data_IF_239001633122
#
_entry.id   IF_239001633122
#
_cell.length_a   1.000
_cell.length_b   1.000
_cell.length_c   1.000
_cell.angle_alpha   90.00
_cell.angle_beta   90.00
_cell.angle_gamma   90.00
#
_symmetry.space_group_name_H-M   'P 1'
#
loop_
_entity.id
_entity.type
_entity.pdbx_description
1 polymer ?
#
# COMPACT_ATOMS: atom_id res chain seq x y z
N UNK A 1 19.35 5.74 -19.21
CA UNK A 1 19.94 4.98 -17.63
C UNK A 1 21.72 5.67 -17.38
N UNK A 2 21.81 6.18 -16.66
CA UNK A 2 23.02 6.77 -16.05
C UNK A 2 23.71 5.71 -15.41
N UNK A 3 25.06 5.59 -15.32
CA UNK A 3 25.95 4.25 -14.78
C UNK A 3 25.96 4.42 -12.88
N UNK A 4 25.32 5.74 -12.54
CA UNK A 4 24.94 5.95 -11.10
C UNK A 4 23.31 5.71 -11.10
N UNK A 5 22.66 6.08 -11.59
CA UNK A 5 21.10 5.39 -11.35
C UNK A 5 20.99 3.61 -11.49
N UNK A 6 21.94 2.94 -12.71
CA UNK A 6 21.75 1.53 -12.80
C UNK A 6 22.48 1.06 -11.68
N UNK A 7 23.67 1.41 -10.90
CA UNK A 7 24.04 0.96 -9.80
C UNK A 7 23.54 1.35 -8.30
N UNK A 8 22.72 2.59 -8.16
CA UNK A 8 21.64 2.88 -7.19
C UNK A 8 20.62 1.81 -7.26
N UNK A 9 20.07 1.54 -8.65
CA UNK A 9 18.60 0.10 -8.85
C UNK A 9 19.65 -1.12 -8.31
N UNK A 10 20.66 -1.35 -8.46
CA UNK A 10 20.74 -2.82 -8.18
C UNK A 10 21.04 -3.14 -6.53
N UNK A 11 21.59 -1.63 -5.61
CA UNK A 11 22.04 -1.50 -4.35
C UNK A 11 20.07 -2.09 -3.95
N UNK A 12 18.98 -1.00 -4.43
CA UNK A 12 18.14 -1.32 -4.16
C UNK A 12 17.52 -2.37 -4.16
N UNK A 13 17.40 -3.17 -5.37
CA UNK A 13 17.05 -4.95 -5.53
C UNK A 13 17.94 -5.45 -4.41
N UNK A 14 19.16 -5.22 -3.76
CA UNK A 14 19.87 -5.88 -2.71
C UNK A 14 19.08 -5.74 -1.72
N UNK A 15 18.65 -4.15 -0.96
CA UNK A 15 18.03 -3.86 0.13
C UNK A 15 16.57 -4.35 0.35
N UNK A 16 15.63 -4.71 -0.85
CA UNK A 16 14.68 -4.93 -0.95
C UNK A 16 14.87 -6.07 -0.40
N UNK A 17 15.58 -7.37 -0.99
CA UNK A 17 15.86 -8.24 -0.71
C UNK A 17 16.58 -8.95 0.76
N UNK A 18 16.87 -8.10 1.22
CA UNK A 18 17.78 -8.04 2.78
C UNK A 18 16.35 -7.96 3.71
N UNK A 19 15.98 -7.05 3.48
CA UNK A 19 15.17 -5.83 4.04
C UNK A 19 13.82 -6.62 4.14
N UNK A 20 13.56 -7.71 2.97
CA UNK A 20 12.44 -8.63 2.89
C UNK A 20 12.49 -9.53 4.11
N UNK A 21 13.77 -10.43 3.84
CA UNK A 21 13.61 -11.47 4.73
C UNK A 21 14.34 -11.28 6.23
N UNK A 22 14.33 -10.19 6.61
CA UNK A 22 14.91 -9.51 8.14
C UNK A 22 12.90 -9.45 8.53
N UNK A 23 12.41 -8.22 7.62
CA UNK A 23 10.92 -8.65 8.03
C UNK A 23 10.25 -10.04 8.03
N UNK A 24 10.13 -10.81 7.41
CA UNK A 24 9.92 -12.33 7.27
C UNK A 24 10.12 -12.70 8.64
N UNK A 25 11.34 -13.29 8.87
CA UNK A 25 12.25 -13.44 10.00
C UNK A 25 11.73 -12.53 11.21
N UNK A 26 11.04 -11.48 11.65
CA UNK A 26 10.49 -10.65 12.12
C UNK A 26 11.48 -9.79 13.19
N UNK A 27 12.66 -9.80 12.24
CA UNK A 27 13.97 -8.53 12.96
C UNK A 27 13.42 -7.04 12.42
N UNK A 28 12.21 -6.64 12.68
CA UNK A 28 11.59 -5.24 12.37
C UNK A 28 12.87 -4.38 12.25
N UNK A 29 13.82 -3.81 13.80
CA UNK A 29 14.41 -3.30 13.90
C UNK A 29 15.23 -3.13 12.29
N UNK A 30 16.05 -4.58 12.20
CA UNK A 30 17.31 -4.73 10.85
C UNK A 30 16.37 -4.37 9.69
N UNK A 31 15.34 -4.29 9.20
CA UNK A 31 14.59 -4.28 8.38
C UNK A 31 14.15 -3.30 8.25
N UNK A 32 14.29 -2.47 8.62
CA UNK A 32 13.99 -0.59 9.27
C UNK A 32 15.26 -0.05 8.49
N UNK A 33 16.06 -0.68 9.74
CA UNK A 33 17.72 0.15 8.73
C UNK A 33 17.95 -0.08 7.76
N UNK A 34 18.05 -0.98 7.18
CA UNK A 34 17.88 -1.38 5.75
C UNK A 34 17.63 -0.75 4.96
N UNK A 35 16.02 -0.46 5.18
CA UNK A 35 15.03 0.50 4.28
C UNK A 35 15.53 1.97 4.98
N UNK A 36 16.28 1.97 5.89
CA UNK A 36 16.05 3.73 5.84
C UNK A 36 17.66 4.15 5.25
N UNK A 37 18.60 3.45 5.32
CA UNK A 37 19.36 3.18 5.00
C UNK A 37 19.45 3.49 3.23
N UNK A 38 19.02 2.47 3.01
CA UNK A 38 18.75 2.46 1.04
C UNK A 38 17.85 3.86 0.59
N UNK A 39 16.88 3.96 1.10
CA UNK A 39 16.03 5.22 1.25
C UNK A 39 17.29 6.66 1.27
N UNK A 40 17.93 6.96 2.08
CA UNK A 40 19.15 7.78 2.73
C UNK A 40 19.75 7.68 0.67
N UNK A 41 20.58 6.71 0.50
CA UNK A 41 21.11 6.62 -0.62
C UNK A 41 20.47 7.18 -1.52
N UNK A 42 19.50 6.60 -1.95
CA UNK A 42 18.82 6.93 -3.29
C UNK A 42 17.81 8.52 -3.18
N UNK A 43 17.83 8.92 -2.46
CA UNK A 43 17.36 10.55 -2.00
C UNK A 43 18.49 11.27 -2.29
N UNK A 44 19.87 11.00 -1.99
CA UNK A 44 21.05 11.25 -2.10
C UNK A 44 21.48 11.59 -3.48
N UNK A 45 21.26 10.43 -4.35
CA UNK A 45 21.15 10.30 -5.80
C UNK A 45 20.61 11.11 -6.62
N UNK A 46 19.08 11.39 -6.12
CA UNK A 46 17.64 12.47 -6.41
C UNK A 46 18.58 13.36 -6.50
N UNK A 47 19.39 14.14 -5.17
CA UNK A 47 19.86 15.53 -5.05
C UNK A 47 20.71 15.55 -6.13
N UNK A 48 21.13 14.47 -6.69
CA UNK A 48 22.03 14.89 -7.77
C UNK A 48 21.26 15.65 -8.75
N UNK A 49 21.36 16.48 -9.68
CA UNK A 49 20.86 16.89 -11.07
C UNK A 49 20.91 16.02 -12.04
N UNK A 50 21.73 15.20 -12.63
CA UNK A 50 21.98 13.83 -13.14
C UNK A 50 20.86 12.92 -12.92
N UNK A 51 20.20 12.42 -11.51
CA UNK A 51 19.19 11.80 -11.75
C UNK A 51 18.15 12.11 -10.88
N UNK A 52 17.66 12.70 -10.81
CA UNK A 52 16.83 13.73 -10.08
C UNK A 52 15.39 13.72 -11.28
N UNK A 53 15.59 13.35 -12.56
CA UNK A 53 14.61 13.23 -13.72
C UNK A 53 14.27 11.97 -14.10
N UNK A 54 15.18 10.97 -12.93
CA UNK A 54 14.97 9.79 -13.61
C UNK A 54 13.62 8.54 -13.36
N UNK A 55 12.59 8.45 -13.84
CA UNK A 55 12.08 7.75 -13.42
C UNK A 55 11.88 6.72 -12.41
N UNK A 56 12.80 5.77 -13.01
CA UNK A 56 13.13 4.27 -12.57
C UNK A 56 13.53 4.58 -10.76
N UNK A 57 14.19 5.60 -10.19
CA UNK A 57 15.05 6.41 -9.35
C UNK A 57 13.57 6.71 -8.48
N UNK A 58 12.73 7.41 -9.01
CA UNK A 58 11.63 7.54 -8.44
C UNK A 58 10.95 6.43 -7.79
N UNK A 59 10.93 5.65 -8.73
CA UNK A 59 9.96 3.96 -8.95
C UNK A 59 11.15 3.68 -7.69
N UNK A 60 12.00 3.35 -7.57
CA UNK A 60 12.91 2.34 -6.44
C UNK A 60 12.35 3.64 -5.33
N UNK A 61 12.06 4.57 -4.97
CA UNK A 61 12.18 5.11 -3.89
C UNK A 61 10.45 5.11 -3.48
N UNK A 62 9.86 4.83 -4.49
CA UNK A 62 8.42 4.65 -3.94
C UNK A 62 7.94 3.58 -3.44
N UNK A 63 9.05 2.41 -4.29
CA UNK A 63 8.77 1.03 -3.77
C UNK A 63 9.48 0.05 -2.40
N UNK A 64 10.17 1.44 -2.00
CA UNK A 64 11.04 1.14 -0.98
C UNK A 64 10.56 1.58 0.52
N UNK A 65 10.01 3.24 -0.04
CA UNK A 65 8.68 3.45 1.17
C UNK A 65 7.64 2.50 1.69
N UNK A 66 7.27 2.22 0.31
CA UNK A 66 6.06 0.88 0.29
C UNK A 66 6.35 0.06 1.20
N UNK A 67 8.14 -0.54 1.19
CA UNK A 67 8.08 -1.44 2.08
C UNK A 67 8.35 -1.38 3.43
N UNK A 68 8.87 -0.21 3.34
CA UNK A 68 8.85 0.53 4.81
C UNK A 68 7.43 0.40 5.73
N UNK A 69 6.98 1.39 4.98
CA UNK A 69 5.62 1.43 5.53
C UNK A 69 4.65 -0.35 5.57
N UNK A 70 5.37 -1.12 4.89
CA UNK A 70 4.76 -2.57 5.37
C UNK A 70 5.43 -3.07 6.21
N UNK A 71 6.49 -2.56 6.44
CA UNK A 71 7.34 -3.56 7.79
C UNK A 71 6.59 -2.82 9.23
N UNK A 72 6.83 -1.43 9.15
CA UNK A 72 5.57 -0.80 9.89
C UNK A 72 4.40 -1.02 10.62
N UNK A 73 3.52 -1.54 9.24
CA UNK A 73 2.10 -2.27 9.62
C UNK A 73 2.48 -3.69 10.15
N UNK A 74 2.88 -4.22 9.39
CA UNK A 74 3.26 -5.77 10.37
C UNK A 74 3.21 -5.87 11.71
N UNK A 75 4.81 -5.00 11.98
CA UNK A 75 5.19 -4.74 13.55
C UNK A 75 4.04 -4.00 14.23
N UNK A 76 3.14 -3.67 13.47
CA UNK A 76 2.00 -2.53 14.38
C UNK A 76 0.65 -3.69 14.46
N UNK A 77 0.46 -4.55 13.75
CA UNK A 77 -0.56 -5.99 13.93
C UNK A 77 0.22 -6.42 14.89
N UNK A 78 1.32 -6.79 15.59
CA UNK A 78 1.73 -7.41 16.82
C UNK A 78 1.95 -6.89 17.83
N UNK A 79 2.13 -5.96 17.65
CA UNK A 79 1.85 -4.29 18.93
C UNK A 79 0.61 -4.28 19.77
N UNK A 80 0.57 -4.13 20.53
CA UNK A 80 -0.25 -3.93 22.05
C UNK A 80 -0.33 -2.07 22.17
N UNK A 81 -2.08 -1.74 22.23
CA UNK A 81 -2.17 -0.64 22.95
C UNK A 81 -1.22 0.83 21.86
N UNK A 82 -0.54 1.68 23.11
CA UNK A 82 0.02 2.70 22.28
C UNK A 82 1.16 2.32 21.31
N UNK A 83 1.80 1.51 21.24
CA UNK A 83 3.04 1.17 20.74
C UNK A 83 2.22 0.69 19.07
N UNK A 84 0.97 0.13 19.18
CA UNK A 84 0.31 -0.15 17.58
C UNK A 84 0.12 0.89 16.95
N UNK A 85 -0.39 2.22 17.60
CA UNK A 85 -0.59 3.27 17.22
C UNK A 85 0.49 3.91 16.75
N UNK A 86 1.47 4.28 17.39
CA UNK A 86 2.97 4.64 17.45
C UNK A 86 3.30 3.50 15.54
N UNK A 87 3.42 3.05 15.67
CA UNK A 87 3.70 2.18 14.54
C UNK A 87 3.02 2.08 13.32
N UNK A 88 1.59 2.10 13.47
CA UNK A 88 0.80 2.70 12.08
C UNK A 88 1.04 4.24 11.62
N UNK A 89 1.21 4.81 13.12
CA UNK A 89 1.35 6.00 12.39
C UNK A 89 2.97 6.29 11.97
N UNK A 90 3.92 5.44 12.22
CA UNK A 90 5.06 5.44 11.17
C UNK A 90 4.79 4.72 9.79
N UNK A 91 3.69 3.68 9.59
CA UNK A 91 3.67 3.32 8.37
C UNK A 91 2.79 4.08 7.44
N UNK A 92 1.77 5.03 8.00
CA UNK A 92 1.42 6.11 7.33
C UNK A 92 2.25 7.09 6.45
N UNK A 93 2.72 7.76 7.44
CA UNK A 93 4.12 8.61 7.21
C UNK A 93 4.91 7.97 6.11
N UNK A 94 5.61 6.81 6.10
CA UNK A 94 6.40 6.05 5.14
C UNK A 94 5.29 5.90 3.96
N UNK A 95 3.76 5.51 3.96
CA UNK A 95 3.38 5.73 2.40
C UNK A 95 3.01 6.72 1.96
N UNK A 96 2.86 8.02 3.04
CA UNK A 96 2.69 9.22 2.40
C UNK A 96 3.61 9.58 1.70
N UNK A 97 5.15 9.85 2.07
CA UNK A 97 6.18 9.67 1.51
C UNK A 97 6.71 9.31 0.39
N UNK A 98 6.04 7.56 0.33
CA UNK A 98 6.19 7.05 -0.82
C UNK A 98 5.22 7.39 -1.93
N UNK A 99 4.17 8.24 -2.14
CA UNK A 99 2.84 8.36 -2.44
C UNK A 99 3.27 9.94 -3.21
N UNK A 100 4.24 10.40 -2.58
CA UNK A 100 5.03 12.04 -3.22
C UNK A 100 5.46 11.55 -4.01
N UNK A 101 6.11 10.07 -4.55
CA UNK A 101 7.27 9.68 -5.77
C UNK A 101 6.23 9.10 -6.65
N UNK A 102 5.21 8.13 -6.08
CA UNK A 102 4.25 7.47 -7.19
C UNK A 102 3.26 8.11 -7.84
N UNK A 103 2.90 9.81 -7.21
CA UNK A 103 2.30 10.66 -7.96
C UNK A 103 2.95 11.21 -9.23
N UNK A 104 4.28 11.41 -9.17
CA UNK A 104 5.06 12.18 -9.55
C UNK A 104 5.11 11.11 -11.24
N UNK A 105 4.79 9.56 -10.94
CA UNK A 105 4.69 8.72 -12.16
C UNK A 105 3.58 8.45 -12.96
N UNK A 106 2.48 9.40 -12.33
CA UNK A 106 0.89 9.35 -12.72
C UNK A 106 1.09 9.21 -14.08
N UNK A 107 -0.04 8.06 -15.12
CA UNK A 107 0.45 7.99 -16.16
C UNK A 107 1.12 7.17 -17.06
N UNK A 108 2.43 6.71 -16.62
CA UNK A 108 3.22 6.01 -16.92
C UNK A 108 2.87 4.19 -16.54
N UNK A 109 4.02 3.50 -16.86
CA UNK A 109 3.76 1.87 -17.02
C UNK A 109 4.54 1.49 -15.24
N UNK A 110 4.95 2.46 -15.07
CA UNK A 110 5.97 2.21 -13.66
C UNK A 110 4.73 2.85 -12.76
N UNK A 111 3.92 3.52 -12.66
CA UNK A 111 2.85 4.02 -12.03
C UNK A 111 1.92 2.89 -10.88
N UNK A 112 2.75 2.27 -9.74
CA UNK A 112 1.89 2.05 -8.75
C UNK A 112 0.93 2.58 -7.81
N UNK A 113 0.59 2.16 -7.54
CA UNK A 113 -1.40 2.51 -6.59
C UNK A 113 -1.10 1.93 -5.22
N UNK A 114 0.56 1.09 -4.88
CA UNK A 114 0.77 0.94 -3.39
C UNK A 114 0.40 1.97 -2.12
N UNK A 115 1.42 2.57 -2.46
CA UNK A 115 1.45 3.71 -1.79
C UNK A 115 -0.04 4.39 -0.98
N UNK A 116 -0.41 4.74 -2.24
CA UNK A 116 -2.09 5.83 -2.67
C UNK A 116 -2.82 4.92 -1.93
N UNK A 117 -2.97 3.46 -2.14
CA UNK A 117 -3.42 2.44 -1.40
C UNK A 117 -3.41 2.08 0.01
N UNK A 118 -1.93 2.34 0.70
CA UNK A 118 -2.10 1.30 1.86
C UNK A 118 -1.42 2.69 2.60
N UNK A 119 -1.32 3.80 2.06
CA UNK A 119 -1.32 5.47 3.17
C UNK A 119 -2.90 5.63 3.47
N UNK A 120 -4.60 5.15 2.89
CA UNK A 120 -5.67 5.40 3.05
C UNK A 120 -5.88 3.71 3.98
N UNK A 121 -5.67 2.84 3.46
CA UNK A 121 -6.03 1.40 4.56
C UNK A 121 -5.12 1.88 5.74
N UNK A 122 -4.04 1.80 5.80
CA UNK A 122 -3.70 2.75 7.42
C UNK A 122 -4.30 3.71 8.22
N UNK A 123 -4.41 4.40 7.67
CA UNK A 123 -5.96 5.77 8.61
C UNK A 123 -7.14 5.22 9.06
N UNK A 124 -7.35 4.52 8.10
CA UNK A 124 -8.81 3.11 8.18
C UNK A 124 -8.48 2.40 9.60
N UNK A 125 -6.97 2.01 9.46
CA UNK A 125 -6.64 0.77 10.70
C UNK A 125 -6.15 1.50 11.95
N UNK A 126 -5.86 2.79 11.82
CA UNK A 126 -5.81 3.66 12.96
C UNK A 126 -7.05 4.38 13.62
N UNK A 127 -8.25 4.90 12.14
CA UNK A 127 -8.83 5.76 12.61
C UNK A 127 -10.29 4.77 12.12
N UNK A 128 -11.27 4.33 12.16
CA UNK A 128 -12.16 3.74 11.11
C UNK A 128 -13.25 4.69 11.08
N UNK A 129 -13.28 6.08 11.73
CA UNK A 129 -13.85 7.08 11.99
C UNK A 129 -14.14 7.64 10.38
N UNK A 130 -12.63 7.48 10.44
CA UNK A 130 -12.66 8.54 9.07
C UNK A 130 -13.04 8.22 7.69
N UNK A 131 -14.01 6.88 7.59
CA UNK A 131 -15.06 6.37 6.84
C UNK A 131 -16.04 6.99 6.21
N UNK A 132 -16.55 7.59 7.70
CA UNK A 132 -18.27 9.03 7.97
C UNK A 132 -17.88 10.00 7.00
N UNK A 133 -16.91 10.45 6.48
CA UNK A 133 -16.76 11.54 5.13
C UNK A 133 -16.60 13.01 6.50
N UNK A 134 -15.55 13.70 6.14
CA UNK A 134 -15.09 14.84 6.42
C UNK A 134 -14.00 15.03 6.92
N UNK A 135 -13.24 16.13 7.25
CA UNK A 135 -11.80 16.52 7.29
C UNK A 135 -11.76 15.94 8.61
N UNK A 136 -10.66 15.14 9.13
CA UNK A 136 -10.68 14.60 10.34
C UNK A 136 -10.06 16.10 10.69
N UNK A 137 -10.42 16.53 12.24
CA UNK A 137 -10.13 17.49 12.55
C UNK A 137 -8.55 17.34 14.31
N UNK A 138 -7.34 17.14 13.88
CA UNK A 138 -6.18 17.08 15.12
C UNK A 138 -5.60 16.16 14.57
N UNK A 139 -5.21 15.67 13.97
CA UNK A 139 -3.93 14.57 13.42
C UNK A 139 -3.30 15.05 12.49
N UNK A 140 -2.26 14.17 12.28
CA UNK A 140 -1.65 14.18 10.96
C UNK A 140 -1.91 14.27 9.26
N UNK A 141 -3.66 14.37 9.40
CA UNK A 141 -4.43 14.05 8.12
C UNK A 141 -5.44 15.16 8.09
N UNK A 142 -5.13 16.76 9.15
CA UNK A 142 -6.25 17.34 9.30
C UNK A 142 -5.97 18.19 7.46
N UNK A 143 -7.37 17.89 7.07
CA UNK A 143 -7.47 17.81 5.61
C UNK A 143 -7.29 17.15 4.53
N UNK A 144 -7.47 15.69 4.87
CA UNK A 144 -7.77 15.22 3.57
C UNK A 144 -8.96 14.06 4.01
N UNK A 145 -9.56 14.12 2.37
CA UNK A 145 -10.73 13.40 2.63
C UNK A 145 -10.84 12.02 1.99
N UNK A 146 -10.64 11.18 3.37
CA UNK A 146 -10.75 9.50 2.80
C UNK A 146 -11.29 9.08 1.76
N UNK A 147 -12.49 9.66 2.05
CA UNK A 147 -13.77 8.93 1.00
C UNK A 147 -13.34 9.63 -0.62
N UNK A 148 -13.22 11.03 -0.74
CA UNK A 148 -12.87 11.30 -1.82
C UNK A 148 -11.41 10.74 -2.41
N UNK A 149 -10.28 10.76 -1.97
CA UNK A 149 -8.98 10.29 -1.89
C UNK A 149 -9.23 8.63 -2.29
N UNK A 150 -9.78 7.78 -2.07
CA UNK A 150 -10.60 6.30 -2.22
C UNK A 150 -11.29 6.19 -3.68
N UNK A 151 -12.55 6.97 -3.73
CA UNK A 151 -13.35 7.09 -5.27
C UNK A 151 -12.28 7.49 -6.34
N UNK A 152 -10.56 8.52 -6.04
CA UNK A 152 -9.86 9.05 -7.27
C UNK A 152 -8.92 7.52 -7.23
N UNK A 153 -8.42 6.79 -6.26
CA UNK A 153 -7.95 6.07 -6.24
C UNK A 153 -8.17 4.73 -7.09
N UNK A 154 -9.51 4.75 -6.91
CA UNK A 154 -10.57 3.50 -7.42
C UNK A 154 -10.96 3.96 -9.28
N UNK A 155 -10.94 5.26 -9.43
CA UNK A 155 -10.84 5.68 -10.90
C UNK A 155 -9.59 5.41 -11.53
N UNK A 156 -8.22 5.35 -11.13
CA UNK A 156 -7.28 5.13 -11.54
C UNK A 156 -6.94 3.37 -11.60
N UNK A 157 -7.49 3.27 -10.44
CA UNK A 157 -6.84 1.35 -10.56
C UNK A 157 -8.09 0.59 -12.04
N UNK A 158 -9.09 1.07 -11.95
CA UNK A 158 -9.98 0.79 -13.03
C UNK A 158 -9.38 1.07 -13.68
N UNK A 159 -9.07 1.95 -14.36
CA UNK A 159 -8.24 2.75 -15.93
C UNK A 159 -6.98 1.65 -15.73
N UNK A 160 -6.20 1.77 -15.08
CA UNK A 160 -5.15 0.75 -15.15
C UNK A 160 -5.31 -0.68 -15.70
N UNK A 161 -6.45 -1.28 -15.04
CA UNK A 161 -7.24 -2.35 -15.46
C UNK A 161 -7.56 -2.81 -17.16
N UNK A 162 -8.03 -1.41 -17.01
CA UNK A 162 -9.11 -2.04 -18.25
C UNK A 162 -8.11 -1.35 -19.58
N UNK A 163 -7.05 -1.12 -19.41
CA UNK A 163 -6.04 -0.41 -20.12
C UNK A 163 -4.81 -1.72 -20.32
N UNK A 164 -3.93 -1.70 -19.37
CA UNK A 164 -3.03 -2.41 -19.38
C UNK A 164 -2.58 -3.62 -18.12
N UNK A 165 -3.48 -3.61 -16.94
CA UNK A 165 -3.60 -4.54 -16.02
C UNK A 165 -4.66 -5.58 -16.21
N UNK A 166 -4.86 -5.59 -17.06
CA UNK A 166 -6.50 -6.63 -17.18
C UNK A 166 -6.66 -7.79 -16.32
N UNK A 167 -5.03 -8.59 -16.63
CA UNK A 167 -5.07 -9.67 -16.27
C UNK A 167 -4.06 -9.72 -14.58
N UNK A 168 -3.97 -9.05 -13.94
CA UNK A 168 -3.30 -8.71 -12.94
C UNK A 168 -3.96 -8.88 -11.94
N UNK A 169 -4.13 -10.05 -11.08
CA UNK A 169 -4.43 -10.09 -10.00
C UNK A 169 -4.48 -9.47 -8.82
N UNK A 170 -3.17 -8.43 -8.44
CA UNK A 170 -2.83 -7.28 -7.85
C UNK A 170 -3.89 -6.65 -8.19
N UNK A 171 -3.74 -5.97 -9.28
CA UNK A 171 -4.54 -4.97 -9.66
C UNK A 171 -6.51 -5.15 -9.28
N UNK A 172 -6.99 -6.46 -9.29
CA UNK A 172 -7.94 -6.56 -8.51
C UNK A 172 -8.10 -6.59 -7.50
N UNK A 173 -7.06 -6.65 -6.18
CA UNK A 173 -7.16 -7.16 -4.90
C UNK A 173 -7.04 -5.47 -4.64
N UNK A 174 -6.69 -4.39 -5.11
CA UNK A 174 -6.27 -2.94 -4.50
C UNK A 174 -7.80 -2.47 -5.14
N UNK A 175 -8.04 -3.17 -6.21
CA UNK A 175 -9.64 -2.48 -6.67
C UNK A 175 -10.80 -2.95 -5.30
N UNK A 176 -10.73 -4.48 -5.05
CA UNK A 176 -11.73 -4.40 -4.47
C UNK A 176 -11.58 -3.95 -2.79
N UNK A 177 -10.30 -4.34 -2.72
CA UNK A 177 -10.31 -3.24 -1.24
C UNK A 177 -10.57 -1.76 -1.40
N UNK A 178 -10.62 -0.99 -2.30
CA UNK A 178 -10.50 0.51 -2.68
C UNK A 178 -12.40 0.50 -2.50
N UNK A 179 -12.97 -0.87 -3.15
CA UNK A 179 -14.52 -0.10 -3.22
C UNK A 179 -14.93 -0.92 -2.28
N UNK A 180 -14.53 -2.09 -1.12
CA UNK A 180 -14.93 -1.99 0.24
C UNK A 180 -15.22 -1.10 0.89
N UNK A 181 -14.12 0.04 1.11
CA UNK A 181 -14.24 0.92 1.98
C UNK A 181 -14.22 2.46 1.43
N UNK A 182 -14.69 2.07 0.10
CA UNK A 182 -15.55 3.21 -0.02
C UNK A 182 -16.69 3.63 -0.31
N UNK A 183 -17.23 2.76 -0.71
CA UNK A 183 -18.93 2.02 -0.84
C UNK A 183 -19.73 0.77 -0.22
N UNK A 184 -20.16 0.42 1.01
CA UNK A 184 -20.16 -0.51 1.14
C UNK A 184 -21.54 -1.28 1.11
N UNK A 185 -22.24 -0.35 0.78
CA UNK A 185 -23.65 -1.08 0.03
C UNK A 185 -23.67 -1.36 -1.25
N UNK A 186 -22.54 -0.86 -2.19
CA UNK A 186 -22.99 -1.18 -3.42
C UNK A 186 -22.85 -2.34 -3.84
N UNK A 187 -22.12 -3.69 -3.01
CA UNK A 187 -21.58 -4.49 -3.17
C UNK A 187 -20.64 -4.76 -4.64
N UNK A 188 -20.12 -3.72 -5.19
CA UNK A 188 -18.69 -3.96 -5.86
C UNK A 188 -17.65 -4.42 -5.75
N UNK A 189 -17.31 -4.00 -4.18
CA UNK A 189 -15.86 -5.06 -3.78
C UNK A 189 -15.80 -6.44 -3.86
N UNK A 190 -17.19 -6.80 -3.16
CA UNK A 190 -17.35 -8.40 -3.65
C UNK A 190 -17.56 -8.89 -5.38
N UNK A 191 -18.00 -8.34 -5.82
CA UNK A 191 -18.06 -8.57 -7.14
C UNK A 191 -16.65 -8.55 -7.70
N UNK A 192 -16.04 -7.50 -7.78
CA UNK A 192 -14.48 -7.41 -7.87
C UNK A 192 -13.78 -8.48 -7.55
N UNK A 193 -13.94 -8.81 -6.05
CA UNK A 193 -13.12 -10.02 -6.03
C UNK A 193 -13.21 -11.66 -6.49
N UNK A 194 -14.90 -11.69 -7.14
CA UNK A 194 -15.03 -12.62 -8.18
C UNK A 194 -14.49 -12.69 -9.42
N UNK A 195 -14.71 -11.48 -9.79
CA UNK A 195 -13.61 -10.92 -10.73
C UNK A 195 -11.87 -11.63 -10.87
N UNK A 196 -11.21 -11.11 -9.32
CA UNK A 196 -9.83 -11.89 -8.87
C UNK A 196 -10.11 -12.86 -9.22
N UNK A 197 -10.93 -14.23 -8.48
CA UNK A 197 -11.28 -15.42 -8.64
C UNK A 197 -10.84 -16.08 -9.98
N UNK A 198 -11.80 -15.74 -11.00
CA UNK A 198 -11.97 -15.98 -12.31
C UNK A 198 -10.68 -16.26 -13.00
N UNK A 199 -9.80 -15.54 -12.82
CA UNK A 199 -7.88 -15.21 -12.77
C UNK A 199 -7.25 -16.76 -12.83
N UNK A 200 -7.72 -17.38 -11.19
CA UNK A 200 -7.11 -18.37 -10.45
C UNK A 200 -5.96 -18.09 -10.14
N UNK A 201 -6.13 -16.64 -9.31
CA UNK A 201 -4.37 -16.32 -8.80
C UNK A 201 -3.93 -17.64 -8.20
N UNK A 202 -2.64 -17.16 -7.76
CA UNK A 202 -1.78 -17.93 -6.80
C UNK A 202 -2.23 -17.79 -5.18
N UNK A 203 -2.05 -18.58 -5.37
CA UNK A 203 -2.13 -19.08 -3.42
C UNK A 203 -1.77 -17.92 -2.45
N UNK A 204 -0.58 -17.25 -2.69
CA UNK A 204 0.04 -16.29 -1.99
C UNK A 204 -0.62 -14.93 -2.28
N UNK A 205 -1.34 -14.70 -3.22
CA UNK A 205 -1.81 -13.64 -3.34
C UNK A 205 -3.15 -13.82 -2.73
N UNK A 206 -3.77 -14.35 -2.87
CA UNK A 206 -5.50 -14.61 -1.91
C UNK A 206 -4.91 -14.64 -0.61
N UNK A 207 -3.89 -15.24 0.06
CA UNK A 207 -3.33 -15.17 1.39
C UNK A 207 -2.97 -13.59 2.01
N UNK A 208 -2.20 -12.79 0.94
CA UNK A 208 -1.66 -11.65 1.13
C UNK A 208 -2.83 -10.54 1.38
N UNK A 209 -3.86 -10.84 0.03
CA UNK A 209 -5.25 -9.98 0.24
C UNK A 209 -6.48 -10.46 1.90
N UNK A 210 -6.08 -11.74 2.17
CA UNK A 210 -6.61 -12.03 3.52
C UNK A 210 -5.79 -10.63 4.48
N UNK A 211 -4.67 -10.78 4.59
CA UNK A 211 -3.67 -10.64 5.42
C UNK A 211 -3.82 -9.05 5.39
N UNK A 212 -4.36 -8.14 4.74
CA UNK A 212 -5.05 -6.88 4.17
C UNK A 212 -6.39 -6.34 4.84
N UNK A 213 -7.01 -7.61 4.19
CA UNK A 213 -8.39 -7.28 4.47
C UNK A 213 -9.10 -7.60 5.74
N UNK A 214 -8.33 -8.51 6.56
CA UNK A 214 -8.64 -9.01 8.05
C UNK A 214 -8.06 -8.30 9.42
N UNK A 215 -7.44 -7.26 9.11
CA UNK A 215 -7.18 -6.17 10.21
C UNK A 215 -8.20 -5.17 9.70
N UNK A 216 -8.04 -4.84 8.41
CA UNK A 216 -9.27 -3.46 8.03
C UNK A 216 -10.87 -4.07 8.51
N UNK A 217 -11.46 -5.34 8.40
CA UNK A 217 -12.83 -5.87 8.90
C UNK A 217 -12.40 -6.44 10.68
N UNK A 218 -11.54 -6.26 11.10
CA UNK A 218 -11.59 -6.28 12.87
C UNK A 218 -11.79 -4.55 13.06
N UNK A 219 -10.97 -3.66 11.94
CA UNK A 219 -11.31 -2.00 12.67
C UNK A 219 -12.48 -1.75 12.28
N UNK A 220 -13.22 -2.13 10.85
CA UNK A 220 -14.32 -1.37 10.40
C UNK A 220 -15.38 -2.30 10.54
N UNK A 221 -15.64 -3.42 10.53
CA UNK A 221 -16.79 -4.36 10.92
C UNK A 221 -18.06 -3.57 10.41
N UNK A 222 -18.01 -2.58 11.54
CA UNK A 222 -19.85 -2.16 11.54
C UNK A 222 -19.67 -1.08 10.55
N UNK A 223 -18.80 -0.33 10.01
CA UNK A 223 -18.74 0.65 9.15
C UNK A 223 -19.31 0.19 7.42
N UNK A 224 -18.00 -1.26 7.19
CA UNK A 224 -17.94 -2.03 5.95
C UNK A 224 -18.25 -2.93 6.50
N UNK A 225 -19.24 -4.20 6.47
CA UNK A 225 -19.50 -5.79 6.77
C UNK A 225 -19.40 -6.19 5.53
N UNK A 226 -18.83 -5.60 4.36
CA UNK A 226 -18.36 -5.99 3.43
C UNK A 226 -17.23 -6.88 3.12
N UNK A 227 -16.07 -6.51 4.13
CA UNK A 227 -15.02 -6.23 4.56
C UNK A 227 -14.78 -7.83 5.08
N UNK A 228 -15.60 -8.09 6.18
CA UNK A 228 -16.01 -9.87 6.55
C UNK A 228 -16.17 -10.35 5.59
N UNK A 229 -17.29 -10.04 4.73
CA UNK A 229 -17.56 -11.22 3.83
C UNK A 229 -16.71 -11.56 2.70
N UNK A 230 -16.09 -10.18 2.14
CA UNK A 230 -14.95 -10.31 1.32
C UNK A 230 -14.00 -11.32 2.17
N UNK A 231 -13.05 -11.42 3.49
CA UNK A 231 -12.11 -12.49 3.90
C UNK A 231 -13.30 -13.93 3.80
N UNK A 232 -14.38 -13.59 4.57
CA UNK A 232 -15.01 -15.11 4.79
C UNK A 232 -14.80 -16.17 3.12
N UNK A 233 -15.17 -14.83 1.91
CA UNK A 233 -15.00 -15.26 0.99
C UNK A 233 -13.60 -15.79 0.04
N UNK A 234 -12.85 -15.61 0.25
CA UNK A 234 -11.33 -15.54 0.19
C UNK A 234 -10.84 -16.74 0.83
N UNK A 235 -11.12 -17.11 2.21
CA UNK A 235 -10.81 -18.23 2.96
C UNK A 235 -11.64 -19.33 2.15
N UNK A 236 -12.65 -19.51 1.82
CA UNK A 236 -13.11 -20.86 1.16
C UNK A 236 -12.35 -20.95 -0.13
N UNK A 237 -11.58 -20.51 -0.66
CA UNK A 237 -11.06 -20.74 -2.05
C UNK A 237 -9.51 -21.30 -1.47
N UNK A 238 -8.84 -20.83 -0.62
CA UNK A 238 -7.44 -21.52 -0.03
C UNK A 238 -8.10 -23.07 0.80
#
# INVERSE_FOLDING_TARGET
MSEVADRLLRRVISAKALATSARDEEEWQESIDILRDAIGQARAAVANEAASTDESVKAALADLYGLLGGTWRRRGFKAPGAERRSYLTNSIEAYDEGFGYERDLEGTKDASTYNRINRLTGRVLLDAGTLSGGPHSGGPDSGLDIRRELVEAESIVRTQIETFRQRDPWAYCDLATIQLLAEPASGRGLATLQGLLRLRPQRFVLESTIATLEPLAEAAAEQRPGLVEAVAQLRREL
#
